data_IF_077274822653
#
_entry.id   IF_077274822653
#
_cell.length_a   1.000
_cell.length_b   1.000
_cell.length_c   1.000
_cell.angle_alpha   90.00
_cell.angle_beta   90.00
_cell.angle_gamma   90.00
#
_symmetry.space_group_name_H-M   'P 1'
#
loop_
_entity.id
_entity.type
_entity.pdbx_description
1 polymer ?
#
# COMPACT_ATOMS: atom_id res chain seq x y z
N UNK A 1 -26.13 10.37 48.36
CA UNK A 1 -26.76 8.57 48.09
C UNK A 1 -25.87 8.56 46.90
N UNK A 2 -25.86 7.21 47.02
CA UNK A 2 -24.84 6.37 45.80
C UNK A 2 -24.73 6.59 44.55
N UNK A 3 -23.73 7.41 43.81
CA UNK A 3 -23.11 6.99 42.61
C UNK A 3 -22.36 5.98 42.11
N UNK A 4 -22.58 4.83 42.72
CA UNK A 4 -21.60 3.71 41.66
C UNK A 4 -21.55 3.78 40.66
N UNK A 5 -20.57 4.07 40.27
CA UNK A 5 -19.90 4.08 38.57
C UNK A 5 -19.32 2.65 38.76
N UNK A 6 -20.50 1.58 37.68
CA UNK A 6 -20.07 0.35 37.02
C UNK A 6 -18.72 0.23 35.87
N UNK A 7 -17.40 0.47 36.85
CA UNK A 7 -16.45 0.19 35.66
C UNK A 7 -16.59 -1.38 35.01
N UNK A 8 -16.64 -1.06 33.66
CA UNK A 8 -16.24 -1.82 33.10
C UNK A 8 -15.21 -3.12 33.21
N UNK A 9 -15.32 -4.31 33.45
CA UNK A 9 -14.78 -5.45 33.18
C UNK A 9 -13.50 -5.59 32.43
N UNK A 10 -12.68 -4.99 31.99
CA UNK A 10 -11.77 -4.81 31.30
C UNK A 10 -10.66 -6.33 31.40
N UNK A 11 -11.38 -7.32 30.86
CA UNK A 11 -10.85 -8.14 30.84
C UNK A 11 -9.72 -8.64 29.27
N UNK A 12 -9.27 -7.52 28.83
CA UNK A 12 -7.81 -8.19 28.69
C UNK A 12 -6.76 -8.26 29.32
N UNK A 13 -6.67 -9.88 28.95
CA UNK A 13 -6.15 -10.96 29.09
C UNK A 13 -4.75 -10.36 29.07
N UNK A 14 -3.14 -10.02 30.21
CA UNK A 14 -2.10 -9.38 30.45
C UNK A 14 -1.54 -10.26 29.20
N UNK A 15 -1.33 -9.30 27.87
CA UNK A 15 -1.33 -10.10 26.40
C UNK A 15 0.60 -10.40 26.81
N UNK A 16 0.41 -11.64 26.69
CA UNK A 16 1.61 -12.46 26.50
C UNK A 16 3.00 -11.30 26.11
N UNK A 17 3.61 -11.02 26.87
CA UNK A 17 4.73 -9.87 26.88
C UNK A 17 5.58 -10.03 25.32
N UNK A 18 4.76 -9.62 23.97
CA UNK A 18 5.39 -9.60 22.97
C UNK A 18 6.85 -8.68 22.89
N UNK A 19 8.36 -9.07 23.10
CA UNK A 19 9.58 -8.71 22.28
C UNK A 19 9.18 -7.60 21.00
N UNK A 20 8.41 -7.43 20.40
CA UNK A 20 8.16 -7.15 19.41
C UNK A 20 6.69 -6.43 19.48
N UNK A 21 6.56 -5.30 18.98
CA UNK A 21 4.77 -4.61 18.96
C UNK A 21 4.08 -5.26 18.78
N UNK A 22 2.79 -4.15 18.86
CA UNK A 22 1.67 -4.81 18.12
C UNK A 22 1.51 -4.31 16.92
N UNK A 23 0.62 -5.13 15.83
CA UNK A 23 0.24 -4.52 14.20
C UNK A 23 -0.69 -3.40 14.87
N UNK A 24 -0.30 -2.24 13.99
CA UNK A 24 -1.19 -1.65 14.09
C UNK A 24 -2.48 -1.47 13.22
N UNK A 25 -1.89 -1.37 11.44
CA UNK A 25 -2.59 -1.42 10.26
C UNK A 25 -2.79 -2.68 9.79
N UNK A 26 -3.57 -3.24 8.69
CA UNK A 26 -3.53 -4.36 7.83
C UNK A 26 -4.10 -4.18 6.84
N UNK A 27 -3.38 -4.40 5.83
CA UNK A 27 -3.98 -4.45 4.09
C UNK A 27 -5.10 -5.40 4.20
N UNK A 28 -6.03 -6.19 3.82
CA UNK A 28 -6.76 -6.55 3.47
C UNK A 28 -6.97 -6.22 1.96
N UNK A 29 -6.04 -7.48 0.72
CA UNK A 29 -6.93 -7.87 -0.31
C UNK A 29 -7.62 -8.73 -0.44
N UNK A 30 -8.62 -8.18 -0.61
CA UNK A 30 -9.83 -8.58 -0.28
C UNK A 30 -10.36 -10.13 -1.98
N UNK A 31 -9.95 -9.16 -2.94
CA UNK A 31 -9.81 -10.03 -4.33
C UNK A 31 -8.75 -8.67 -5.10
N UNK A 32 -7.93 -9.91 -6.35
CA UNK A 32 -7.62 -9.64 -6.96
C UNK A 32 -8.04 -8.62 -8.15
N UNK A 33 -9.05 -9.08 -8.89
CA UNK A 33 -10.11 -8.74 -9.57
C UNK A 33 -10.29 -7.20 -9.57
N UNK A 34 -9.85 -6.49 -10.80
CA UNK A 34 -9.92 -4.84 -10.58
C UNK A 34 -10.15 -4.65 -12.08
N UNK A 35 -11.35 -3.67 -12.66
CA UNK A 35 -11.40 -2.65 -13.97
C UNK A 35 -10.18 -2.40 -14.72
N UNK A 36 -9.25 -1.82 -13.59
CA UNK A 36 -7.99 -1.09 -13.89
C UNK A 36 -6.79 -2.51 -14.50
N UNK A 37 -6.13 -1.47 -15.20
CA UNK A 37 -4.68 -2.35 -15.59
C UNK A 37 -3.35 -1.86 -15.58
N UNK A 38 -2.97 -0.61 -14.27
CA UNK A 38 -2.04 0.38 -14.50
C UNK A 38 -0.85 -0.27 -14.28
N UNK A 39 0.01 0.09 -15.22
CA UNK A 39 1.30 -0.52 -15.34
C UNK A 39 2.28 -0.85 -14.17
N UNK A 40 1.63 0.27 -13.17
CA UNK A 40 2.54 0.36 -11.70
C UNK A 40 1.67 -0.27 -10.53
N UNK A 41 0.98 -1.25 -10.97
CA UNK A 41 0.04 -2.21 -10.24
C UNK A 41 0.87 -2.91 -9.05
N UNK A 42 0.88 -2.80 -7.76
CA UNK A 42 1.50 -3.42 -6.51
C UNK A 42 1.17 -4.69 -6.77
N UNK A 43 -0.08 -5.63 -7.36
CA UNK A 43 -0.13 -6.58 -7.02
C UNK A 43 0.53 -7.62 -7.79
N UNK A 44 0.78 -9.04 -7.58
CA UNK A 44 1.50 -9.83 -8.45
C UNK A 44 1.04 -9.86 -9.71
N UNK A 45 2.47 -10.63 -11.11
CA UNK A 45 2.24 -10.58 -11.96
C UNK A 45 1.03 -11.80 -12.29
N UNK A 46 1.29 -12.99 -11.22
CA UNK A 46 0.63 -14.09 -10.90
C UNK A 46 -0.76 -13.36 -9.77
N UNK A 47 -2.11 -13.41 -10.66
CA UNK A 47 -2.91 -13.27 -9.57
C UNK A 47 -3.73 -13.87 -9.02
N UNK A 48 -4.11 -14.24 -8.02
CA UNK A 48 -5.30 -15.08 -7.28
C UNK A 48 -6.32 -15.30 -7.85
N UNK A 49 -6.93 -16.29 -8.16
CA UNK A 49 -7.90 -16.88 -9.38
C UNK A 49 -9.31 -16.21 -7.95
N UNK A 50 -10.21 -15.79 -8.67
CA UNK A 50 -11.75 -15.82 -7.74
C UNK A 50 -12.15 -17.27 -6.67
N UNK A 51 -11.52 -18.43 -7.26
CA UNK A 51 -12.13 -19.43 -6.69
C UNK A 51 -10.99 -19.81 -5.56
N UNK A 52 -9.96 -19.42 -5.49
CA UNK A 52 -9.05 -19.27 -4.54
C UNK A 52 -9.26 -18.24 -3.18
N UNK A 53 -9.97 -17.14 -3.65
CA UNK A 53 -10.27 -16.02 -2.71
C UNK A 53 -11.22 -16.43 -1.27
N UNK A 54 -11.01 -15.91 -0.19
CA UNK A 54 -11.37 -15.97 1.03
C UNK A 54 -13.01 -16.16 1.15
N UNK A 55 -13.58 -17.16 1.54
CA UNK A 55 -15.35 -16.75 2.04
C UNK A 55 -15.28 -15.30 2.65
N UNK A 56 -16.69 -15.27 2.54
CA UNK A 56 -17.33 -14.03 3.89
C UNK A 56 -17.12 -14.41 5.18
N UNK A 57 -17.33 -15.48 5.40
CA UNK A 57 -17.44 -15.87 6.90
C UNK A 57 -15.88 -16.04 7.18
N UNK A 58 -14.83 -16.50 6.23
CA UNK A 58 -13.59 -16.07 6.86
C UNK A 58 -12.91 -14.96 6.90
N UNK A 59 -13.22 -14.18 5.74
CA UNK A 59 -12.86 -12.46 5.99
C UNK A 59 -13.54 -12.25 7.45
N UNK A 60 -15.06 -12.46 8.09
CA UNK A 60 -15.72 -12.30 9.19
C UNK A 60 -14.58 -12.37 10.16
N UNK A 61 -14.21 -13.33 10.43
CA UNK A 61 -14.00 -14.49 11.59
C UNK A 61 -12.15 -13.50 11.38
N UNK A 62 -11.39 -13.91 10.59
CA UNK A 62 -10.48 -13.21 9.99
C UNK A 62 -10.38 -11.41 10.77
N UNK A 63 -11.36 -10.65 10.71
CA UNK A 63 -11.75 -9.19 10.86
C UNK A 63 -11.43 -9.34 12.73
N UNK A 64 -12.34 -9.96 13.30
CA UNK A 64 -12.27 -9.88 14.89
C UNK A 64 -11.10 -10.86 15.20
N UNK A 65 -10.39 -11.58 14.65
CA UNK A 65 -8.82 -12.04 14.97
C UNK A 65 -8.32 -10.87 15.14
N UNK A 66 -8.09 -9.59 14.30
CA UNK A 66 -7.30 -8.93 14.26
C UNK A 66 -7.47 -8.19 15.09
N UNK A 67 -9.30 -7.65 15.65
CA UNK A 67 -9.14 -7.15 16.56
C UNK A 67 -8.96 -7.41 18.11
N UNK A 68 -8.70 -8.69 18.34
CA UNK A 68 -8.15 -9.41 18.67
C UNK A 68 -6.54 -9.58 19.72
N UNK A 69 -5.98 -9.70 18.25
CA UNK A 69 -4.41 -9.46 18.28
C UNK A 69 -4.05 -7.41 18.48
N UNK A 70 -5.02 -6.92 18.50
CA UNK A 70 -5.38 -5.21 18.86
C UNK A 70 -4.74 -4.37 17.81
N UNK A 71 -4.97 -5.12 16.92
CA UNK A 71 -5.27 -4.04 15.31
C UNK A 71 -5.84 -3.07 15.35
N UNK A 72 -5.90 -1.51 14.47
CA UNK A 72 -6.29 -0.47 14.87
C UNK A 72 -7.53 -0.12 13.78
N UNK A 73 -6.16 -0.67 12.68
CA UNK A 73 -6.72 -0.46 11.16
C UNK A 73 -6.74 -1.53 10.02
N UNK A 74 -8.02 -1.33 9.54
CA UNK A 74 -7.98 -1.83 8.41
C UNK A 74 -8.21 -1.46 7.03
N UNK A 75 -7.22 -1.93 6.01
CA UNK A 75 -7.45 -1.34 4.58
C UNK A 75 -8.08 -1.93 3.56
N UNK A 76 -9.60 -1.82 3.51
CA UNK A 76 -9.96 -3.18 2.09
C UNK A 76 -9.27 -2.70 0.96
N UNK A 77 -8.62 -3.45 0.07
CA UNK A 77 -7.86 -3.11 -0.97
C UNK A 77 -7.95 -4.89 -1.45
N UNK A 78 -6.44 -4.97 -2.46
CA UNK A 78 -6.20 -5.68 -3.74
C UNK A 78 -6.24 -5.22 -4.73
N UNK A 79 -7.39 -5.72 -5.61
CA UNK A 79 -7.60 -4.85 -7.14
C UNK A 79 -8.58 -3.57 -6.88
N UNK A 80 -9.75 -4.80 -6.75
CA UNK A 80 -10.76 -3.38 -6.58
C UNK A 80 -11.72 -4.16 -5.21
N UNK A 81 -11.95 -3.90 -4.07
CA UNK A 81 -12.76 -4.52 -2.73
C UNK A 81 -14.32 -4.08 -3.46
N UNK A 82 -14.54 -2.77 -4.22
CA UNK A 82 -15.79 -2.92 -5.01
C UNK A 82 -16.31 -3.95 -6.11
N UNK A 83 -15.70 -4.78 -6.19
CA UNK A 83 -15.60 -5.94 -7.07
C UNK A 83 -16.47 -7.11 -6.48
N UNK A 84 -15.84 -7.35 -5.09
CA UNK A 84 -16.82 -8.38 -4.16
C UNK A 84 -18.35 -7.64 -3.75
N UNK A 85 -19.10 -8.87 -3.93
CA UNK A 85 -20.54 -8.73 -3.54
C UNK A 85 -21.10 -8.40 -2.33
N UNK A 86 -20.05 -9.11 -1.61
CA UNK A 86 -20.17 -8.71 0.08
C UNK A 86 -19.31 -7.76 0.42
N UNK A 87 -18.76 -7.10 0.23
CA UNK A 87 -17.85 -5.82 0.77
C UNK A 87 -18.53 -5.26 2.00
N UNK A 88 -19.95 -5.34 1.48
CA UNK A 88 -20.72 -4.13 2.46
C UNK A 88 -20.79 -4.89 3.67
N UNK A 89 -20.87 -6.14 3.88
CA UNK A 89 -20.79 -7.02 4.92
C UNK A 89 -19.15 -7.42 5.46
N UNK A 90 -18.66 -7.18 5.10
CA UNK A 90 -17.04 -7.20 5.27
C UNK A 90 -16.71 -6.00 6.25
N UNK A 91 -17.20 -4.51 5.78
CA UNK A 91 -17.28 -3.15 6.28
C UNK A 91 -18.12 -3.73 7.70
N UNK A 92 -19.26 -3.75 7.59
CA UNK A 92 -19.61 -4.24 8.75
C UNK A 92 -19.45 -5.07 9.96
N UNK A 93 -18.83 -6.10 9.29
CA UNK A 93 -18.46 -6.94 10.64
C UNK A 93 -16.80 -5.85 11.16
N UNK A 94 -15.92 -5.56 10.26
CA UNK A 94 -15.05 -4.77 10.95
C UNK A 94 -15.36 -3.61 11.93
N UNK A 95 -16.55 -2.85 11.79
CA UNK A 95 -17.38 -1.59 12.53
C UNK A 95 -17.80 -2.62 13.67
N UNK A 96 -18.44 -3.62 13.53
CA UNK A 96 -18.74 -4.66 14.75
C UNK A 96 -17.35 -5.03 15.60
N UNK A 97 -15.83 -4.78 14.74
CA UNK A 97 -15.16 -5.61 15.74
C UNK A 97 -14.24 -4.53 16.03
N UNK A 98 -14.73 -3.16 16.22
CA UNK A 98 -14.45 -1.88 16.85
C UNK A 98 -12.97 -1.51 15.80
N UNK A 99 -13.05 -2.13 14.21
CA UNK A 99 -11.65 -1.45 13.43
C UNK A 99 -12.06 -0.43 12.32
N UNK A 100 -11.37 0.79 12.65
CA UNK A 100 -11.26 1.98 11.26
C UNK A 100 -10.86 1.39 10.38
N UNK A 101 -12.06 0.87 9.76
CA UNK A 101 -11.78 0.72 7.93
C UNK A 101 -11.77 2.11 6.83
N UNK A 102 -10.59 1.51 5.81
CA UNK A 102 -10.60 2.21 4.88
C UNK A 102 -10.67 1.49 3.96
N UNK A 103 -11.41 2.37 2.69
CA UNK A 103 -11.53 1.76 1.52
C UNK A 103 -10.55 2.32 0.64
N UNK A 104 -9.70 1.16 -0.19
CA UNK A 104 -8.71 1.76 -1.26
C UNK A 104 -9.25 1.53 -2.03
N UNK A 105 -10.09 2.45 -3.03
CA UNK A 105 -10.61 1.93 -4.20
C UNK A 105 -10.42 2.79 -5.35
N UNK A 106 -10.44 2.01 -6.99
CA UNK A 106 -10.06 2.87 -8.23
C UNK A 106 -11.38 3.48 -8.46
N UNK A 107 -12.25 3.76 -7.35
CA UNK A 107 -13.72 4.50 -7.36
C UNK A 107 -14.47 4.39 -8.70
N UNK A 108 -14.48 3.37 -9.85
CA UNK A 108 -15.10 3.14 -10.87
C UNK A 108 -16.29 2.49 -10.65
N UNK A 109 -16.73 1.58 -9.91
CA UNK A 109 -17.56 0.97 -9.15
C UNK A 109 -18.38 1.70 -8.31
N UNK A 110 -17.94 2.19 -7.72
CA UNK A 110 -18.40 3.62 -6.67
C UNK A 110 -20.17 4.12 -6.96
N UNK A 111 -21.06 3.49 -6.59
CA UNK A 111 -22.34 4.31 -6.99
C UNK A 111 -22.99 5.02 -5.58
N UNK A 112 -23.86 5.73 -6.11
CA UNK A 112 -24.27 6.53 -4.47
C UNK A 112 -24.96 5.69 -3.75
N UNK A 113 -25.56 4.45 -4.40
CA UNK A 113 -26.37 3.61 -3.62
C UNK A 113 -25.44 2.65 -2.59
N UNK A 114 -24.10 2.25 -3.30
CA UNK A 114 -23.20 1.75 -2.79
C UNK A 114 -22.10 2.28 -1.54
N UNK A 115 -22.06 3.86 -1.58
CA UNK A 115 -21.75 4.08 -0.86
C UNK A 115 -22.75 4.81 0.29
N UNK A 116 -24.09 4.79 -0.17
CA UNK A 116 -25.04 4.95 1.03
C UNK A 116 -24.69 3.78 1.66
N UNK A 117 -24.70 2.51 1.00
CA UNK A 117 -24.58 0.91 2.06
C UNK A 117 -23.62 1.06 3.01
N UNK A 118 -22.10 1.74 2.49
CA UNK A 118 -21.11 1.15 2.88
C UNK A 118 -21.35 2.76 4.28
N UNK A 119 -21.91 3.22 4.16
CA UNK A 119 -22.11 4.56 5.08
C UNK A 119 -22.82 3.61 6.42
N UNK A 120 -23.66 3.19 5.93
CA UNK A 120 -24.80 2.81 7.14
C UNK A 120 -24.39 1.68 7.44
N UNK A 121 -23.22 0.64 6.88
CA UNK A 121 -22.34 -0.47 7.47
C UNK A 121 -21.45 0.31 8.18
N UNK A 122 -20.74 1.77 8.29
CA UNK A 122 -20.42 2.10 9.08
C UNK A 122 -18.66 2.24 8.92
N UNK A 123 -18.11 2.34 7.29
CA UNK A 123 -17.21 2.80 6.57
C UNK A 123 -16.30 3.95 7.37
N UNK A 124 -15.23 3.88 7.71
CA UNK A 124 -14.81 5.19 8.42
C UNK A 124 -14.07 6.61 7.29
N UNK A 125 -13.74 5.20 5.98
CA UNK A 125 -12.44 6.54 5.67
C UNK A 125 -12.60 5.72 3.90
N UNK A 126 -12.27 6.69 3.05
CA UNK A 126 -12.37 6.74 1.44
C UNK A 126 -11.45 7.05 0.71
N UNK A 127 -10.53 6.24 0.25
CA UNK A 127 -9.48 6.30 -0.44
C UNK A 127 -9.62 6.10 -2.27
N UNK A 128 -9.20 7.32 -2.85
CA UNK A 128 -9.18 7.14 -4.48
C UNK A 128 -8.04 6.98 -5.01
N UNK A 129 -8.00 6.32 -5.81
CA UNK A 129 -6.49 6.10 -6.21
C UNK A 129 -6.69 7.31 -8.10
N UNK A 130 -6.12 8.09 -8.28
CA UNK A 130 -6.26 8.92 -9.72
C UNK A 130 -4.78 8.53 -9.97
N UNK A 131 -4.67 8.16 -11.63
CA UNK A 131 -3.51 7.94 -12.27
C UNK A 131 -3.03 9.34 -12.86
N UNK A 132 -3.62 10.68 -13.05
CA UNK A 132 -3.34 11.84 -13.36
C UNK A 132 -4.57 12.79 -13.16
N UNK A 133 -4.64 14.16 -13.46
CA UNK A 133 -5.22 15.19 -13.17
C UNK A 133 -6.02 15.45 -14.73
N UNK A 134 -5.85 14.72 -15.79
CA UNK A 134 -6.52 14.60 -17.02
C UNK A 134 -7.04 13.44 -17.49
N UNK A 135 -8.18 13.82 -18.24
CA UNK A 135 -8.69 12.25 -18.25
C UNK A 135 -7.84 11.12 -19.75
N UNK A 136 -6.48 12.15 -20.82
CA UNK A 136 -6.26 11.16 -21.68
C UNK A 136 -5.42 10.38 -20.92
N UNK A 137 -4.10 11.13 -20.15
CA UNK A 137 -3.09 10.74 -18.87
C UNK A 137 -3.87 9.50 -17.99
N UNK A 138 -4.96 9.90 -17.19
CA UNK A 138 -5.43 9.21 -16.21
C UNK A 138 -5.69 7.94 -16.78
N UNK A 139 -6.62 7.52 -18.15
CA UNK A 139 -7.40 6.35 -18.47
C UNK A 139 -6.42 5.60 -19.53
N UNK A 140 -5.21 6.21 -19.73
CA UNK A 140 -4.14 6.06 -20.30
C UNK A 140 -3.78 4.91 -19.36
N UNK A 141 -2.70 5.63 -18.09
CA UNK A 141 -1.94 4.84 -17.46
C UNK A 141 -3.24 3.38 -16.19
N UNK A 142 -4.27 4.33 -16.57
CA UNK A 142 -5.45 2.87 -15.87
C UNK A 142 -5.78 2.04 -16.91
N UNK A 143 -5.21 2.23 -18.14
CA UNK A 143 -5.96 1.40 -18.63
C UNK A 143 -7.17 0.81 -18.94
N UNK A 144 -8.01 2.11 -18.80
CA UNK A 144 -9.59 2.03 -18.54
C UNK A 144 -9.81 3.14 -18.98
N UNK A 145 -10.63 2.88 -20.66
CA UNK A 145 -11.58 4.16 -20.81
C UNK A 145 -12.64 5.08 -19.87
N UNK A 146 -12.59 6.24 -19.80
CA UNK A 146 -13.61 6.96 -19.27
C UNK A 146 -13.40 6.61 -17.57
N UNK A 147 -12.38 6.32 -17.31
CA UNK A 147 -12.05 5.89 -15.78
C UNK A 147 -11.75 7.15 -15.12
N UNK A 148 -11.22 8.07 -15.90
CA UNK A 148 -10.81 9.63 -15.36
C UNK A 148 -12.47 10.41 -14.84
N UNK A 149 -13.55 10.00 -15.60
CA UNK A 149 -15.11 11.06 -15.47
C UNK A 149 -15.42 10.47 -14.22
N UNK A 150 -15.70 9.03 -14.25
CA UNK A 150 -16.16 8.40 -13.62
C UNK A 150 -15.60 8.69 -11.48
N UNK A 151 -14.25 8.46 -11.70
CA UNK A 151 -13.19 8.64 -10.34
C UNK A 151 -13.61 10.28 -9.38
N UNK A 152 -13.97 10.86 -10.26
CA UNK A 152 -14.28 12.62 -10.31
C UNK A 152 -15.51 12.39 -9.69
N UNK A 153 -16.84 11.39 -10.18
CA UNK A 153 -17.89 11.65 -9.65
C UNK A 153 -17.72 10.92 -8.72
N UNK A 154 -17.15 10.27 -8.50
CA UNK A 154 -16.92 9.01 -7.30
C UNK A 154 -16.22 9.68 -5.69
N UNK A 155 -15.18 10.45 -6.22
CA UNK A 155 -14.78 11.30 -5.16
C UNK A 155 -16.10 12.39 -4.77
N UNK A 156 -16.93 13.17 -5.30
CA UNK A 156 -17.74 13.82 -4.75
C UNK A 156 -18.79 13.36 -4.24
N UNK A 157 -19.08 12.37 -5.09
CA UNK A 157 -20.01 11.26 -4.12
C UNK A 157 -19.64 10.94 -2.54
N UNK A 158 -18.57 10.95 -2.49
CA UNK A 158 -17.74 10.29 -1.28
C UNK A 158 -17.82 11.11 -0.28
N UNK A 159 -17.49 12.48 -1.03
CA UNK A 159 -17.81 13.71 -0.32
C UNK A 159 -19.22 14.12 0.41
N UNK A 160 -20.09 13.87 -0.76
CA UNK A 160 -21.85 14.52 -0.40
C UNK A 160 -22.25 13.68 0.61
N UNK A 161 -21.91 12.42 0.98
CA UNK A 161 -22.16 10.96 1.55
C UNK A 161 -21.60 11.17 3.32
N UNK A 162 -20.42 12.37 3.11
CA UNK A 162 -19.99 12.67 4.62
C UNK A 162 -18.15 11.88 4.71
N UNK A 163 -17.89 11.44 3.84
CA UNK A 163 -16.63 10.22 4.15
C UNK A 163 -15.20 11.04 4.03
N UNK A 164 -14.86 11.25 5.02
CA UNK A 164 -13.17 11.42 4.55
C UNK A 164 -12.78 10.71 3.54
N UNK A 165 -12.44 12.25 2.52
CA UNK A 165 -11.81 11.96 1.62
C UNK A 165 -10.36 11.37 1.43
N UNK A 166 -9.41 10.75 0.98
CA UNK A 166 -7.92 10.75 0.70
C UNK A 166 -8.20 10.44 -1.06
N UNK A 167 -7.30 11.37 -1.17
CA UNK A 167 -6.75 11.47 -2.42
C UNK A 167 -5.38 10.63 -2.64
N UNK A 168 -5.29 9.52 -3.62
CA UNK A 168 -3.54 8.55 -3.84
C UNK A 168 -3.30 8.93 -4.86
N UNK A 169 -2.36 9.67 -5.32
CA UNK A 169 -1.63 10.06 -6.77
C UNK A 169 -0.37 9.06 -6.38
N UNK A 170 -0.39 8.40 -7.59
CA UNK A 170 0.47 7.24 -7.92
C UNK A 170 1.99 8.47 -9.10
N UNK A 171 2.95 8.34 -8.92
CA UNK A 171 3.64 9.49 -9.42
C UNK A 171 5.11 8.74 -10.33
N UNK A 172 5.38 9.00 -11.55
CA UNK A 172 6.35 8.42 -12.16
C UNK A 172 6.48 9.76 -13.41
N UNK A 173 7.62 9.01 -13.96
CA UNK A 173 8.17 9.73 -14.82
C UNK A 173 7.25 10.27 -15.67
N UNK A 174 6.06 9.83 -16.30
CA UNK A 174 5.02 10.36 -17.80
C UNK A 174 4.09 10.82 -16.61
N UNK A 175 3.66 11.42 -15.67
CA UNK A 175 2.80 12.39 -15.35
C UNK A 175 3.30 13.01 -13.88
N UNK A 176 4.40 13.07 -13.92
CA UNK A 176 5.09 13.79 -12.46
C UNK A 176 4.57 15.29 -13.01
N UNK A 177 4.98 16.09 -14.33
CA UNK A 177 4.73 17.36 -14.89
C UNK A 177 3.44 17.68 -14.23
N UNK A 178 2.58 16.59 -13.99
CA UNK A 178 0.96 16.81 -13.27
C UNK A 178 0.91 17.25 -11.88
N UNK A 179 1.40 16.87 -11.99
CA UNK A 179 1.85 17.19 -9.99
C UNK A 179 0.82 17.92 -9.31
N UNK A 180 1.09 19.38 -9.55
CA UNK A 180 0.46 20.60 -9.30
C UNK A 180 -1.11 20.55 -9.44
N UNK A 181 -1.46 19.97 -10.64
CA UNK A 181 -2.96 19.81 -11.01
C UNK A 181 -3.69 18.97 -9.99
N UNK A 182 -2.70 17.70 -10.01
CA UNK A 182 -3.05 16.81 -9.23
C UNK A 182 -3.60 17.47 -7.72
N UNK A 183 -2.67 18.35 -6.73
CA UNK A 183 -2.96 19.01 -5.26
C UNK A 183 -4.04 19.61 -5.78
N UNK A 184 -4.23 20.99 -6.86
CA UNK A 184 -5.31 21.10 -6.98
C UNK A 184 -6.70 20.91 -6.76
N UNK A 185 -6.96 19.24 -8.04
CA UNK A 185 -7.58 18.59 -8.04
C UNK A 185 -8.24 17.98 -6.48
N UNK A 186 -7.06 17.89 -5.43
CA UNK A 186 -7.36 17.31 -4.38
C UNK A 186 -8.21 18.01 -3.71
N UNK A 187 -7.86 19.52 -3.78
CA UNK A 187 -8.33 20.56 -3.11
C UNK A 187 -10.29 20.75 -3.80
N UNK A 188 -10.20 20.95 -4.86
CA UNK A 188 -11.15 21.17 -5.35
C UNK A 188 -12.34 19.90 -5.03
N UNK A 189 -11.78 18.40 -4.87
CA UNK A 189 -12.58 17.83 -4.35
C UNK A 189 -13.12 17.67 -3.21
N UNK A 190 -12.34 18.69 -2.04
CA UNK A 190 -12.63 18.76 -0.83
C UNK A 190 -11.91 17.43 -0.31
N UNK A 191 -11.08 17.07 -0.75
CA UNK A 191 -10.44 15.53 -0.37
C UNK A 191 -9.22 16.71 1.03
N UNK A 192 -9.07 15.67 2.34
CA UNK A 192 -8.50 16.11 3.39
C UNK A 192 -6.91 15.72 3.11
N UNK A 193 -6.76 14.60 2.43
CA UNK A 193 -5.40 14.37 2.39
C UNK A 193 -5.00 14.07 0.82
N UNK A 194 -4.13 14.15 0.62
CA UNK A 194 -3.48 13.65 -0.48
C UNK A 194 -2.04 12.80 -0.71
N UNK A 195 -1.90 11.77 -0.92
CA UNK A 195 -0.62 10.80 -0.36
C UNK A 195 0.00 11.11 -2.17
N UNK A 196 0.85 11.63 -2.00
CA UNK A 196 2.19 11.56 -3.41
C UNK A 196 3.12 10.55 -3.46
N UNK A 197 2.47 9.46 -3.86
CA UNK A 197 3.08 8.24 -3.48
C UNK A 197 4.39 7.84 -5.10
N UNK A 198 5.43 8.36 -5.14
CA UNK A 198 6.33 7.68 -5.62
C UNK A 198 6.42 6.19 -6.21
N UNK A 199 6.05 5.91 -7.38
CA UNK A 199 6.34 4.67 -7.77
C UNK A 199 7.21 3.67 -6.85
N UNK A 200 7.10 2.63 -6.03
CA UNK A 200 7.38 1.42 -5.95
C UNK A 200 7.73 0.28 -6.79
N UNK A 201 9.00 -0.42 -7.06
CA UNK A 201 9.62 -1.09 -8.09
C UNK A 201 9.14 -2.24 -7.50
N UNK A 202 8.35 -2.94 -7.71
CA UNK A 202 8.45 -4.32 -7.43
C UNK A 202 6.73 -4.92 -8.51
N UNK A 203 6.83 -6.29 -9.16
CA UNK A 203 5.12 -7.03 -9.47
C UNK A 203 5.37 -5.86 -11.25
N UNK A 204 4.35 -5.59 -11.58
CA UNK A 204 3.93 -4.79 -12.50
C UNK A 204 4.96 -3.30 -12.79
N UNK A 205 5.47 -2.62 -11.88
CA UNK A 205 6.03 -1.58 -11.55
C UNK A 205 7.57 -2.14 -12.33
N UNK A 206 8.07 -3.18 -11.78
CA UNK A 206 9.23 -3.56 -11.95
C UNK A 206 9.71 -4.07 -13.58
N UNK A 207 8.19 -4.40 -14.24
CA UNK A 207 8.07 -5.06 -15.28
C UNK A 207 7.89 -3.78 -16.70
N UNK A 208 7.77 -2.84 -15.95
CA UNK A 208 7.38 -1.10 -16.69
C UNK A 208 8.49 -0.06 -16.15
N UNK A 209 9.73 -0.80 -15.87
CA UNK A 209 10.58 0.69 -15.15
C UNK A 209 10.72 1.25 -15.93
N UNK A 210 11.09 0.93 -16.80
CA UNK A 210 11.92 1.82 -17.57
C UNK A 210 11.03 3.01 -18.13
N UNK A 211 9.81 2.83 -18.22
CA UNK A 211 8.51 3.92 -18.60
C UNK A 211 7.91 4.67 -17.45
N UNK A 212 8.39 4.28 -16.02
CA UNK A 212 8.05 4.69 -15.03
C UNK A 212 8.87 5.23 -13.99
N UNK A 213 10.25 4.84 -14.54
CA UNK A 213 11.62 5.30 -13.54
C UNK A 213 11.81 7.37 -13.81
N UNK A 214 11.37 8.11 -13.07
CA UNK A 214 11.59 9.45 -13.08
C UNK A 214 12.97 9.74 -13.32
N UNK A 215 13.48 10.85 -13.97
CA UNK A 215 14.55 11.60 -13.66
C UNK A 215 15.01 12.14 -12.73
N UNK A 216 16.06 12.48 -12.13
CA UNK A 216 16.34 13.31 -10.77
C UNK A 216 16.08 14.44 -11.15
N UNK A 217 16.30 15.78 -11.91
CA UNK A 217 15.44 16.78 -12.63
C UNK A 217 13.75 16.78 -12.14
N UNK A 218 13.22 15.50 -12.79
CA UNK A 218 11.63 15.49 -12.28
C UNK A 218 11.62 15.17 -10.52
N UNK A 219 12.61 14.69 -9.98
CA UNK A 219 12.36 14.42 -8.80
C UNK A 219 12.54 15.67 -7.67
N UNK A 220 13.79 16.35 -8.46
CA UNK A 220 13.88 17.59 -7.69
C UNK A 220 12.75 18.79 -7.86
N UNK A 221 12.15 18.75 -9.22
CA UNK A 221 10.87 19.80 -9.22
C UNK A 221 9.81 19.19 -8.10
N UNK A 222 9.75 17.56 -8.12
CA UNK A 222 8.14 17.33 -7.47
C UNK A 222 8.99 17.61 -5.84
N UNK A 223 10.15 17.38 -5.07
CA UNK A 223 10.22 17.99 -4.08
C UNK A 223 10.31 18.94 -3.75
N UNK A 224 10.33 20.20 -4.79
CA UNK A 224 9.63 22.08 -4.56
C UNK A 224 8.18 22.20 -4.47
N UNK A 225 7.74 21.22 -5.68
CA UNK A 225 6.03 21.42 -5.64
C UNK A 225 5.84 21.07 -4.34
N UNK A 226 5.99 19.82 -3.71
CA UNK A 226 5.12 19.77 -2.62
C UNK A 226 6.05 20.46 -1.33
N UNK A 227 6.86 21.13 -1.16
CA UNK A 227 6.97 21.49 -0.12
C UNK A 227 6.31 23.04 0.04
N UNK A 228 6.73 23.91 -1.51
CA UNK A 228 6.11 24.98 -1.42
C UNK A 228 3.97 24.72 -1.45
N UNK A 229 3.36 23.37 -1.84
CA UNK A 229 2.23 23.04 -1.91
C UNK A 229 1.21 22.82 -0.31
N UNK A 230 2.93 22.12 0.58
CA UNK A 230 2.56 22.04 2.05
C UNK A 230 2.43 23.01 3.08
N UNK A 231 3.34 24.31 2.89
CA UNK A 231 3.08 25.46 2.93
C UNK A 231 1.98 26.51 2.73
N UNK A 232 1.50 26.12 1.46
CA UNK A 232 0.64 27.07 1.41
C UNK A 232 -1.23 26.72 1.33
N UNK A 233 -0.90 25.23 1.70
CA UNK A 233 -2.14 24.40 1.74
C UNK A 233 -2.33 23.86 3.19
N UNK A 234 -1.59 24.19 3.94
CA UNK A 234 -1.33 24.02 6.02
C UNK A 234 -3.00 24.25 5.96
N UNK A 235 -3.35 23.39 6.89
CA UNK A 235 -5.05 23.83 7.54
C UNK A 235 -5.66 23.01 6.34
N UNK A 236 -5.63 22.91 5.27
CA UNK A 236 -6.44 22.68 4.38
C UNK A 236 -6.76 21.19 3.58
N UNK A 237 -5.12 21.19 3.01
CA UNK A 237 -4.58 19.80 2.81
C UNK A 237 -3.57 18.96 3.11
N UNK A 238 -3.79 17.62 3.90
CA UNK A 238 -2.64 17.01 4.17
C UNK A 238 -1.92 16.39 3.16
N UNK A 239 -0.51 16.69 2.59
CA UNK A 239 -0.13 15.96 1.54
C UNK A 239 0.87 15.10 2.13
N UNK A 240 1.19 14.28 2.11
CA UNK A 240 1.96 12.77 2.64
C UNK A 240 2.92 12.27 1.34
N UNK A 241 4.13 12.93 1.49
CA UNK A 241 4.78 12.68 0.24
C UNK A 241 6.17 11.64 0.30
N UNK A 242 5.83 10.69 -0.53
CA UNK A 242 6.63 9.35 -0.38
C UNK A 242 8.00 9.66 -1.57
N UNK A 243 9.21 10.30 -1.44
CA UNK A 243 10.66 10.17 -2.15
C UNK A 243 10.64 8.54 -2.77
N UNK A 244 11.32 8.93 -3.85
CA UNK A 244 11.55 7.26 -4.19
C UNK A 244 12.84 6.86 -4.10
N UNK A 245 12.86 5.64 -3.78
CA UNK A 245 14.10 5.21 -2.99
C UNK A 245 15.55 5.46 -3.52
N UNK A 246 15.54 5.39 -4.61
CA UNK A 246 16.60 5.28 -6.03
C UNK A 246 17.33 6.55 -5.68
N UNK A 247 16.68 7.59 -5.71
CA UNK A 247 17.16 8.92 -4.64
C UNK A 247 17.53 9.31 -3.70
N UNK A 248 16.93 8.55 -2.82
CA UNK A 248 17.10 8.88 -0.83
C UNK A 248 18.79 8.27 -0.46
N UNK A 249 19.29 9.37 0.48
CA UNK A 249 21.03 8.95 1.02
C UNK A 249 20.08 8.16 2.08
N UNK A 250 19.21 7.94 2.63
CA UNK A 250 18.96 6.90 3.59
C UNK A 250 17.44 6.02 3.48
N UNK A 251 17.47 4.78 3.22
CA UNK A 251 16.31 3.83 2.84
C UNK A 251 15.27 4.62 3.45
N UNK A 252 13.94 4.46 3.51
CA UNK A 252 12.93 4.42 3.96
C UNK A 252 12.86 3.22 5.29
N UNK A 253 12.12 3.46 6.77
CA UNK A 253 11.75 2.67 7.45
C UNK A 253 10.07 1.81 6.48
N UNK A 254 10.71 1.27 5.70
CA UNK A 254 9.54 0.12 5.29
C UNK A 254 8.22 -0.30 6.03
N UNK A 255 7.33 0.19 5.69
CA UNK A 255 6.35 0.43 6.65
C UNK A 255 6.30 -0.22 8.18
N UNK A 256 7.04 0.50 8.45
CA UNK A 256 7.48 0.88 10.10
C UNK A 256 8.66 -0.42 10.56
N UNK A 257 8.85 -1.57 9.68
CA UNK A 257 10.06 -2.43 9.78
C UNK A 257 9.21 -3.96 9.60
N UNK A 258 10.01 -4.22 8.95
CA UNK A 258 9.52 -5.56 8.54
C UNK A 258 8.72 -6.58 10.13
N UNK A 259 7.01 -7.29 9.58
CA UNK A 259 6.78 -7.48 10.63
C UNK A 259 6.12 -6.91 12.05
N UNK A 260 6.03 -5.58 11.92
CA UNK A 260 6.42 -5.06 13.25
C UNK A 260 5.03 -4.14 13.37
N UNK A 261 4.80 -3.48 12.37
CA UNK A 261 3.56 -2.48 12.55
C UNK A 261 2.49 -2.29 11.57
N UNK A 262 2.65 -3.14 10.68
CA UNK A 262 1.58 -3.96 9.57
C UNK A 262 2.27 -4.68 8.90
N UNK A 263 0.93 -5.67 8.38
CA UNK A 263 1.48 -6.89 7.08
C UNK A 263 0.18 -6.90 6.43
N UNK A 264 0.19 -7.88 5.32
CA UNK A 264 -1.37 -7.51 4.62
C UNK A 264 -1.58 -9.25 4.68
N UNK A 265 -2.63 -9.14 4.16
CA UNK A 265 -3.45 -10.67 3.91
C UNK A 265 -4.21 -10.66 2.71
N UNK A 266 -3.45 -11.59 1.51
CA UNK A 266 -3.75 -12.13 0.28
C UNK A 266 -5.05 -12.23 0.23
N UNK A 267 -5.64 -12.30 -0.98
CA UNK A 267 -7.00 -12.85 -1.37
C UNK A 267 -7.57 -14.57 -1.12
N UNK A 268 -6.01 -15.18 -1.14
CA UNK A 268 -6.23 -16.55 -0.77
C UNK A 268 -5.94 -17.03 0.60
N UNK A 269 -5.72 -15.61 1.94
CA UNK A 269 -5.33 -15.66 3.21
C UNK A 269 -4.08 -15.78 3.85
N UNK A 270 -3.59 -15.54 2.45
CA UNK A 270 -1.57 -16.02 2.79
C UNK A 270 -1.21 -14.47 3.85
N UNK A 271 -0.75 -14.10 5.07
CA UNK A 271 -0.10 -13.62 5.58
C UNK A 271 1.64 -13.08 5.24
N UNK A 272 1.09 -11.73 4.69
CA UNK A 272 2.33 -11.38 4.54
C UNK A 272 3.12 -9.94 5.21
N UNK A 273 4.21 -10.14 5.16
CA UNK A 273 5.22 -8.67 6.17
C UNK A 273 4.63 -7.33 5.19
N UNK A 274 4.73 -7.12 4.23
CA UNK A 274 4.71 -6.52 3.19
C UNK A 274 3.67 -6.76 1.80
N UNK A 275 3.01 -5.82 0.98
CA UNK A 275 2.66 -6.26 -0.31
C UNK A 275 3.78 -7.02 -0.88
N UNK A 276 4.93 -6.35 -1.38
CA UNK A 276 5.98 -7.21 -1.57
C UNK A 276 6.41 -8.61 -1.71
N UNK A 277 6.45 -8.92 -0.28
CA UNK A 277 6.87 -9.79 0.18
C UNK A 277 7.13 -11.19 -0.17
N UNK A 278 6.00 -11.60 -1.43
CA UNK A 278 5.94 -12.98 -2.27
C UNK A 278 7.05 -12.67 -3.55
N UNK A 279 7.66 -11.43 -3.67
CA UNK A 279 8.41 -11.26 -4.54
C UNK A 279 10.40 -12.18 -3.84
N UNK A 280 10.40 -12.39 -2.48
CA UNK A 280 11.43 -12.79 -2.22
C UNK A 280 11.29 -14.34 -1.94
N UNK A 281 12.11 -15.10 -3.08
CA UNK A 281 11.92 -16.42 -3.67
C UNK A 281 12.96 -17.34 -1.70
N UNK A 282 11.61 -18.05 -1.57
CA UNK A 282 12.47 -18.92 -0.51
C UNK A 282 11.93 -18.39 1.11
N UNK A 283 10.86 -17.69 1.00
CA UNK A 283 9.84 -17.33 2.10
C UNK A 283 8.77 -18.54 1.79
N UNK A 284 8.65 -19.05 3.17
CA UNK A 284 6.97 -19.58 3.15
C UNK A 284 5.93 -19.22 3.55
N UNK A 285 5.20 -18.55 3.03
CA UNK A 285 4.13 -17.17 4.22
C UNK A 285 2.74 -18.74 4.53
N UNK A 286 2.85 -18.28 5.80
CA UNK A 286 1.29 -19.06 6.45
C UNK A 286 0.07 -18.39 6.01
N UNK A 287 -1.26 -18.98 6.35
CA UNK A 287 -2.34 -19.09 5.91
C UNK A 287 -3.40 -18.47 7.44
N UNK A 288 -4.17 -17.29 7.09
CA UNK A 288 -5.23 -17.57 7.91
C UNK A 288 -6.49 -19.14 8.05
N UNK A 289 -6.33 -19.72 7.16
CA UNK A 289 -6.72 -21.14 6.82
C UNK A 289 -6.27 -22.17 7.82
N UNK A 290 -4.80 -21.99 8.28
CA UNK A 290 -4.26 -23.33 8.62
C UNK A 290 -4.04 -22.60 10.14
N UNK A 291 -3.70 -21.13 10.09
CA UNK A 291 -3.30 -21.12 11.80
C UNK A 291 -4.16 -19.75 12.33
N UNK A 292 -3.91 -19.30 13.23
CA UNK A 292 -4.96 -17.92 13.97
C UNK A 292 -4.00 -16.89 13.59
N UNK A 293 -4.05 -16.11 13.49
CA UNK A 293 -4.11 -14.68 13.38
C UNK A 293 -2.65 -14.34 14.34
N UNK A 294 -2.75 -14.27 15.74
CA UNK A 294 -1.79 -14.74 16.77
C UNK A 294 -1.25 -15.85 16.93
N UNK A 295 -1.16 -16.38 16.37
CA UNK A 295 -0.11 -17.73 15.82
C UNK A 295 0.92 -16.88 15.10
N UNK A 296 0.44 -16.57 13.92
CA UNK A 296 1.29 -16.20 12.80
C UNK A 296 1.74 -14.76 13.26
N UNK A 297 1.48 -14.02 14.13
CA UNK A 297 2.26 -13.15 14.51
C UNK A 297 3.32 -13.38 14.74
N UNK A 298 3.06 -13.90 16.03
CA UNK A 298 4.35 -14.43 16.90
C UNK A 298 5.15 -15.18 16.66
N UNK A 299 4.89 -16.55 15.58
CA UNK A 299 4.95 -17.74 15.04
C UNK A 299 6.05 -17.88 14.06
N UNK A 300 5.35 -17.11 13.10
CA UNK A 300 5.30 -17.26 11.65
C UNK A 300 7.11 -17.24 11.19
N UNK A 301 7.88 -17.82 10.59
CA UNK A 301 8.70 -18.34 10.04
C UNK A 301 9.23 -16.63 9.28
N UNK A 302 8.51 -17.06 8.12
CA UNK A 302 8.53 -15.80 7.03
C UNK A 302 8.21 -14.42 7.46
N UNK A 303 7.48 -14.29 8.60
CA UNK A 303 6.72 -12.87 9.57
C UNK A 303 7.85 -12.40 10.17
N UNK A 304 8.46 -13.20 10.65
CA UNK A 304 9.89 -13.19 11.66
C UNK A 304 11.19 -13.05 11.33
N UNK A 305 11.36 -13.70 9.61
CA UNK A 305 12.56 -13.98 9.54
C UNK A 305 13.82 -12.42 9.33
N UNK A 306 12.98 -10.94 8.91
CA UNK A 306 14.03 -10.17 9.24
C UNK A 306 13.21 -9.41 10.33
N UNK A 307 12.52 -9.55 10.95
CA UNK A 307 11.89 -8.68 12.23
C UNK A 307 13.17 -8.49 13.31
N UNK A 308 13.17 -7.26 14.06
CA UNK A 308 14.28 -6.40 14.68
C UNK A 308 15.28 -6.44 13.68
N UNK A 309 16.89 -6.82 14.80
CA UNK A 309 17.74 -5.94 13.92
C UNK A 309 18.62 -7.55 14.22
N UNK A 310 18.51 -9.37 14.78
CA UNK A 310 19.55 -9.85 14.76
C UNK A 310 19.64 -10.40 13.72
N UNK A 311 19.28 -10.60 12.61
CA UNK A 311 19.50 -10.95 11.20
C UNK A 311 20.29 -10.21 10.61
N UNK A 312 20.74 -9.06 10.78
CA UNK A 312 21.12 -7.95 10.09
C UNK A 312 22.77 -8.21 9.73
N UNK A 313 23.64 -8.32 8.81
CA UNK A 313 25.12 -8.33 7.86
C UNK A 313 24.84 -6.85 8.44
N UNK A 314 26.57 -6.45 8.55
CA UNK A 314 27.73 -5.33 8.16
C UNK A 314 26.90 -4.45 6.63
N UNK A 315 27.06 -3.39 6.44
CA UNK A 315 27.39 -2.26 7.68
C UNK A 315 26.43 -1.97 8.66
N UNK A 316 24.64 -3.18 8.42
CA UNK A 316 24.13 -2.40 9.33
C UNK A 316 23.97 -3.03 10.96
N UNK A 317 23.96 -3.82 10.97
CA UNK A 317 24.56 -4.88 12.32
C UNK A 317 25.43 -3.84 13.17
N UNK A 318 26.08 -3.07 13.24
CA UNK A 318 26.97 -1.99 13.42
C UNK A 318 26.79 -0.66 13.68
N UNK A 319 25.34 -0.02 12.55
CA UNK A 319 25.24 0.75 12.42
C UNK A 319 23.90 1.45 13.76
N UNK A 320 24.50 2.84 14.14
CA UNK A 320 23.64 3.29 15.04
C UNK A 320 22.27 3.24 14.41
N UNK A 321 21.80 3.68 13.24
CA UNK A 321 20.52 3.72 12.91
C UNK A 321 19.60 2.27 12.74
N UNK A 322 20.16 1.48 12.79
CA UNK A 322 19.94 -0.62 12.63
C UNK A 322 18.44 -0.23 13.04
N UNK A 323 17.90 0.08 14.85
CA UNK A 323 16.30 0.28 15.55
C UNK A 323 15.78 1.19 14.19
N UNK A 324 16.17 2.58 13.17
CA UNK A 324 15.50 3.12 13.24
C UNK A 324 14.77 3.01 11.68
N UNK A 325 15.68 2.76 10.77
CA UNK A 325 15.77 2.24 9.46
C UNK A 325 15.22 0.85 8.94
N UNK A 326 16.12 0.16 10.26
CA UNK A 326 15.59 -1.49 10.07
C UNK A 326 16.00 -1.89 9.13
N UNK A 327 17.29 -1.16 8.74
CA UNK A 327 18.03 -1.68 7.29
C UNK A 327 17.45 -1.57 5.83
N UNK A 328 16.10 -0.95 5.90
CA UNK A 328 15.61 -0.54 4.55
C UNK A 328 14.79 -1.65 4.14
N UNK A 329 14.05 -1.62 2.63
CA UNK A 329 13.38 -2.44 2.13
C UNK A 329 13.54 -3.56 2.06
N UNK A 330 13.10 -4.61 2.42
CA UNK A 330 13.55 -5.92 2.07
C UNK A 330 13.85 -6.52 0.82
N UNK A 331 12.32 -6.26 -0.04
CA UNK A 331 12.31 -6.94 -1.08
C UNK A 331 13.15 -6.07 -2.07
N UNK A 332 13.20 -5.00 -1.47
CA UNK A 332 14.06 -3.83 -2.46
C UNK A 332 15.62 -4.54 -2.58
N UNK A 333 16.29 -4.93 -1.48
CA UNK A 333 17.68 -5.41 -1.14
C UNK A 333 17.40 -6.90 -1.95
N UNK A 334 16.36 -7.48 -2.38
CA UNK A 334 16.16 -8.71 -3.07
C UNK A 334 15.92 -8.43 -3.84
N UNK A 335 15.72 -7.48 -4.90
CA UNK A 335 15.30 -7.23 -6.28
C UNK A 335 16.77 -6.82 -6.79
N UNK A 336 17.22 -6.07 -5.96
CA UNK A 336 18.86 -5.39 -6.51
C UNK A 336 19.93 -6.71 -6.43
N UNK A 337 19.88 -6.91 -4.80
CA UNK A 337 20.96 -7.78 -4.57
C UNK A 337 21.10 -9.23 -4.63
N UNK A 338 20.19 -9.35 -4.79
CA UNK A 338 19.81 -11.02 -4.95
C UNK A 338 19.54 -11.73 -3.69
N UNK A 339 19.63 -11.10 -2.43
CA UNK A 339 19.51 -11.36 -0.84
C UNK A 339 18.32 -10.19 -0.22
N UNK A 340 17.42 -11.05 0.18
CA UNK A 340 17.00 -10.20 1.05
C UNK A 340 17.42 -9.81 2.60
N UNK A 341 18.18 -10.48 2.83
CA UNK A 341 18.91 -10.10 3.97
C UNK A 341 20.15 -9.09 3.60
N UNK A 342 20.47 -8.31 2.94
CA UNK A 342 21.49 -7.50 2.44
C UNK A 342 20.82 -5.68 2.64
N UNK A 343 22.27 -4.93 3.15
CA UNK A 343 21.72 -3.75 3.25
C UNK A 343 20.96 -3.23 1.87
N UNK A 344 19.84 -2.57 2.06
CA UNK A 344 18.76 -1.92 0.89
C UNK A 344 19.93 -1.17 -0.06
N UNK A 345 20.34 -1.15 -1.05
CA UNK A 345 20.88 -0.38 -2.20
C UNK A 345 20.58 1.28 -2.19
N UNK A 346 18.75 1.49 -1.61
CA UNK A 346 19.36 2.79 -1.01
C UNK A 346 19.99 3.46 -0.38
N UNK A 347 20.64 2.60 0.68
CA UNK A 347 21.36 3.43 1.61
C UNK A 347 22.69 3.50 0.98
N UNK A 348 23.48 4.54 1.60
CA UNK A 348 24.68 4.84 1.38
C UNK A 348 26.09 4.03 1.58
N UNK A 349 25.67 3.36 2.64
CA UNK A 349 26.33 2.46 3.33
C UNK A 349 26.30 0.78 2.49
N UNK A 350 25.82 0.79 1.01
CA UNK A 350 25.46 -0.11 0.66
C UNK A 350 26.77 -0.50 -0.43
N UNK A 351 27.55 -1.96 -0.68
CA UNK A 351 28.61 -1.84 -1.88
C UNK A 351 27.94 -1.52 -3.14
N UNK A 352 26.47 -1.69 -2.62
CA UNK A 352 25.48 -1.57 -4.35
C UNK A 352 25.02 -0.18 -4.36
N UNK A 353 25.26 0.84 -4.07
CA UNK A 353 24.60 2.18 -3.90
C UNK A 353 25.36 2.79 -4.94
N UNK A 354 26.01 2.51 -5.66
CA UNK A 354 26.29 3.36 -6.88
C UNK A 354 25.83 2.59 -8.28
N UNK A 355 25.43 1.03 -8.33
CA UNK A 355 24.98 0.36 -9.12
C UNK A 355 23.06 0.99 -9.48
N UNK A 356 22.57 1.13 -8.37
CA UNK A 356 21.40 1.40 -8.12
C UNK A 356 21.00 2.80 -8.62
N UNK A 357 21.62 3.73 -8.77
CA UNK A 357 21.65 5.17 -9.05
C UNK A 357 22.52 4.70 -10.88
N UNK A 358 23.03 4.00 -11.28
CA UNK A 358 23.33 3.67 -12.84
C UNK A 358 21.97 3.04 -13.38
N UNK A 359 21.64 1.93 -12.78
CA UNK A 359 20.10 1.71 -13.22
C UNK A 359 19.02 2.39 -13.08
N UNK A 360 19.18 3.64 -12.22
CA UNK A 360 18.09 4.61 -12.23
C UNK A 360 18.02 5.60 -13.66
N UNK A 361 19.34 5.77 -13.96
CA UNK A 361 19.85 7.11 -15.44
C UNK A 361 19.47 6.13 -16.59
N UNK A 362 20.11 4.38 -16.79
CA UNK A 362 19.57 3.68 -17.89
C UNK A 362 18.40 3.95 -18.28
N UNK A 363 17.52 3.09 -16.97
CA UNK A 363 16.05 3.17 -17.57
C UNK A 363 15.53 4.87 -17.48
N UNK A 364 15.87 5.73 -17.15
CA UNK A 364 15.38 6.89 -17.40
C UNK A 364 16.01 7.66 -19.08
N UNK A 365 16.67 6.98 -19.18
CA UNK A 365 17.31 7.66 -20.35
C UNK A 365 16.74 6.45 -21.36
N UNK A 366 15.95 5.65 -21.30
CA UNK A 366 15.68 4.87 -22.04
C UNK A 366 14.21 5.52 -23.55
N UNK A 367 14.51 5.40 -24.69
CA UNK A 367 13.23 5.69 -25.26
C UNK A 367 11.74 5.44 -25.78
N UNK A 368 12.12 3.90 -25.04
CA UNK A 368 10.95 3.45 -25.10
C UNK A 368 10.24 3.76 -23.68
N UNK A 369 8.79 4.67 -23.80
CA UNK A 369 8.27 4.75 -22.63
C UNK A 369 6.58 4.20 -22.92
N UNK A 370 6.66 3.19 -23.56
CA UNK A 370 5.54 2.38 -23.53
C UNK A 370 4.64 1.60 -22.35
N UNK A 371 3.93 1.26 -22.48
CA UNK A 371 3.38 0.50 -21.01
C UNK A 371 3.01 -0.62 -21.39
N UNK A 372 3.60 -2.20 -20.81
CA UNK A 372 2.98 -3.42 -20.46
C UNK A 372 1.74 -3.47 -19.60
N UNK A 373 0.90 -3.56 -20.31
CA UNK A 373 -0.48 -3.71 -19.39
C UNK A 373 -0.86 -5.14 -19.48
N UNK A 374 -1.59 -5.37 -18.58
CA UNK A 374 -2.02 -7.25 -18.05
C UNK A 374 -2.63 -7.63 -19.04
N UNK A 375 -3.47 -7.03 -19.51
CA UNK A 375 -4.26 -7.98 -20.84
C UNK A 375 -3.63 -7.85 -22.21
N UNK A 376 -2.41 -7.04 -22.38
CA UNK A 376 -1.59 -7.02 -23.98
C UNK A 376 -0.70 -7.39 -23.46
N UNK A 377 -0.14 -8.26 -23.14
CA UNK A 377 1.61 -9.20 -22.72
C UNK A 377 1.99 -9.12 -24.02
N UNK A 378 2.91 -8.63 -24.26
CA UNK A 378 4.35 -9.23 -24.79
C UNK A 378 5.14 -10.08 -24.45
N UNK A 379 5.20 -11.16 -25.15
CA UNK A 379 6.06 -12.28 -24.10
C UNK A 379 7.42 -11.68 -23.74
N UNK A 380 7.52 -12.03 -22.78
CA UNK A 380 8.77 -11.54 -21.95
C UNK A 380 9.74 -13.00 -22.60
N UNK A 381 10.92 -12.18 -23.46
CA UNK A 381 12.31 -13.27 -23.63
C UNK A 381 12.66 -14.22 -22.23
N UNK A 382 12.30 -15.51 -22.21
CA UNK A 382 12.95 -16.20 -20.80
C UNK A 382 11.96 -16.63 -19.51
N UNK A 383 10.68 -16.57 -19.81
CA UNK A 383 9.79 -17.13 -18.72
C UNK A 383 9.65 -18.54 -19.48
#
# INVERSE_FOLDING_TARGET
MDTSFHEPDSKLAPGVGTTHGLPVAVLLEVTHRCPLQCPYCSNPLNLERPAAELATEDWVRVLHELADLGVLQVHFSGGEPMARRDIVELVAAATDAGLYSNLITSGVNLSRERLAALAEAGLSHVQISFQGSESETADRVGGYRNGHAKKLEAARLTREAGFPLTVNAVMHRQNLHQLPEMIDMAVELGAQRIEVANVQYYGWALRNRAALMPTMEQIETCNRIVAEAEERLRGILMIDYVVPDYYAVRPKTCMGGWGRQFFNISPAGKVLPCHAAETITGLDFDSVRDHSLAWIWDHSPALNRYRGTDWMAEPCKSCEHREEDFGGCRCQAFALAGDAGATDPACSFSPLHDEIFRVAETEAAADDMSFAYRNYLTPVPGE
#
